data_IF_662235461675
#
_entry.id   IF_662235461675
#
_cell.length_a   1.000
_cell.length_b   1.000
_cell.length_c   1.000
_cell.angle_alpha   90.00
_cell.angle_beta   90.00
_cell.angle_gamma   90.00
#
_symmetry.space_group_name_H-M   'P 1'
#
loop_
_entity.id
_entity.type
_entity.pdbx_description
1 polymer ?
#
# COMPACT_ATOMS: atom_id res chain seq x y z
N UNK A 1 -18.92 -13.31 3.79
CA UNK A 1 -18.05 -12.50 2.84
C UNK A 1 -17.71 -11.53 3.53
N UNK A 2 -16.48 -10.82 3.61
CA UNK A 2 -15.88 -9.65 3.68
C UNK A 2 -16.80 -8.53 2.55
N UNK A 3 -16.77 -7.24 3.06
CA UNK A 3 -17.38 -6.68 1.62
C UNK A 3 -16.12 -6.07 0.87
N UNK A 4 -15.62 -6.09 -0.53
CA UNK A 4 -14.61 -5.82 -1.36
C UNK A 4 -14.22 -4.33 0.03
N UNK A 5 -12.98 -4.02 -0.79
CA UNK A 5 -12.20 -3.09 0.24
C UNK A 5 -12.09 -2.48 -0.96
N UNK A 6 -12.54 -0.91 -0.90
CA UNK A 6 -11.95 0.09 -2.07
C UNK A 6 -10.63 0.51 -2.04
N UNK A 7 -10.49 0.35 -3.39
CA UNK A 7 -8.86 0.80 -4.35
C UNK A 7 -8.90 1.86 -5.17
N UNK A 8 -7.89 2.74 -4.39
CA UNK A 8 -7.75 3.78 -5.68
C UNK A 8 -6.44 4.08 -5.58
N UNK A 9 -6.40 4.04 -7.49
CA UNK A 9 -4.75 3.91 -8.17
C UNK A 9 -4.70 5.31 -8.49
N UNK A 10 -3.40 6.22 -7.99
CA UNK A 10 -3.65 7.21 -8.34
C UNK A 10 -2.28 7.97 -9.43
N UNK A 11 -2.34 8.78 -10.32
CA UNK A 11 -1.02 8.78 -10.71
C UNK A 11 -1.75 9.68 -12.61
N UNK A 12 -0.57 10.18 -12.36
CA UNK A 12 -0.36 10.98 -14.02
C UNK A 12 0.09 9.73 -15.28
N UNK A 13 -0.69 9.71 -16.03
CA UNK A 13 -0.47 9.01 -17.47
C UNK A 13 -0.58 7.14 -17.23
N UNK A 14 -1.78 6.78 -16.29
CA UNK A 14 -2.83 5.92 -15.82
C UNK A 14 -2.38 5.07 -17.50
N UNK A 15 -1.69 4.05 -17.91
CA UNK A 15 -1.73 3.29 -18.76
C UNK A 15 -2.79 2.90 -18.91
N UNK A 16 -3.28 2.35 -20.88
CA UNK A 16 -4.34 2.07 -21.38
C UNK A 16 -4.70 0.23 -20.57
N UNK A 17 -3.14 -0.17 -20.45
CA UNK A 17 -3.80 -1.70 -20.02
C UNK A 17 -4.34 -2.08 -18.95
N UNK A 18 -3.60 -0.99 -18.26
CA UNK A 18 -4.10 -0.88 -16.51
C UNK A 18 -6.09 -0.63 -16.38
N UNK A 19 -6.15 0.42 -17.00
CA UNK A 19 -7.78 0.67 -17.66
C UNK A 19 -8.29 -0.57 -17.54
N UNK A 20 -8.00 -1.53 -18.80
CA UNK A 20 -8.39 -2.15 -19.48
C UNK A 20 -8.45 -3.39 -18.54
N UNK A 21 -7.57 -3.94 -17.42
CA UNK A 21 -7.73 -4.89 -16.48
C UNK A 21 -8.97 -4.37 -15.58
N UNK A 22 -8.67 -2.87 -14.97
CA UNK A 22 -9.86 -2.79 -14.30
C UNK A 22 -11.21 -3.04 -15.12
N UNK A 23 -11.54 -2.84 -16.41
CA UNK A 23 -12.88 -2.87 -16.97
C UNK A 23 -13.15 -4.30 -16.69
N UNK A 24 -12.73 -5.25 -16.55
CA UNK A 24 -12.78 -6.30 -16.93
C UNK A 24 -12.25 -7.10 -16.33
N UNK A 25 -12.48 -6.26 -14.61
CA UNK A 25 -12.57 -7.09 -13.14
C UNK A 25 -13.91 -7.23 -12.90
N UNK A 26 -14.02 -8.36 -12.39
CA UNK A 26 -15.48 -8.31 -11.11
C UNK A 26 -15.59 -7.15 -9.88
N UNK A 27 -14.48 -6.91 -9.98
CA UNK A 27 -13.91 -5.77 -8.80
C UNK A 27 -14.51 -4.32 -9.32
N UNK A 28 -14.59 -3.89 -10.58
CA UNK A 28 -14.44 -2.72 -11.17
C UNK A 28 -15.17 -1.70 -10.20
N UNK A 29 -16.10 -1.88 -9.73
CA UNK A 29 -17.58 -1.11 -9.16
C UNK A 29 -16.34 -0.78 -7.57
N UNK A 30 -15.79 -0.77 -7.42
CA UNK A 30 -14.30 -0.65 -6.54
C UNK A 30 -13.11 -0.19 -6.65
N UNK A 31 -12.53 -0.33 -7.71
CA UNK A 31 -11.43 0.47 -8.08
C UNK A 31 -11.73 1.49 -9.05
N UNK A 32 -11.13 2.66 -8.34
CA UNK A 32 -10.90 4.14 -8.72
C UNK A 32 -9.48 4.41 -9.19
N UNK A 33 -9.92 4.90 -10.44
CA UNK A 33 -8.46 5.72 -10.91
C UNK A 33 -8.47 6.71 -11.13
N UNK A 34 -7.99 7.24 -10.28
CA UNK A 34 -7.69 8.79 -9.92
C UNK A 34 -6.49 9.64 -11.35
N UNK A 35 -6.77 10.10 -12.22
CA UNK A 35 -5.78 10.83 -13.07
C UNK A 35 -4.93 11.85 -12.38
N UNK A 36 -3.49 11.97 -11.97
CA UNK A 36 -2.77 13.03 -11.93
C UNK A 36 -3.91 14.14 -10.80
N UNK A 37 -4.09 13.47 -9.74
CA UNK A 37 -4.46 14.62 -8.39
C UNK A 37 -3.65 15.69 -8.58
N UNK A 38 -4.57 16.64 -7.91
CA UNK A 38 -3.80 18.37 -8.21
C UNK A 38 -3.40 18.08 -6.16
N UNK A 39 -4.05 17.29 -5.52
CA UNK A 39 -3.27 17.02 -3.86
C UNK A 39 -3.77 15.51 -3.69
N UNK A 40 -2.41 14.87 -2.71
CA UNK A 40 -2.63 13.70 -2.19
C UNK A 40 -3.47 13.35 -1.10
N UNK A 41 -3.48 15.07 -0.63
CA UNK A 41 -4.15 15.12 1.17
C UNK A 41 -5.71 13.94 0.73
N UNK A 42 -6.34 14.64 -0.25
CA UNK A 42 -7.91 14.15 0.14
C UNK A 42 -7.53 12.38 0.04
N UNK A 43 -6.80 12.01 -0.76
CA UNK A 43 -6.84 10.60 -0.85
C UNK A 43 -5.99 9.61 0.31
N UNK A 44 -4.94 10.73 0.77
CA UNK A 44 -4.62 9.91 1.86
C UNK A 44 -5.43 10.15 3.22
N UNK A 45 -6.22 11.14 3.69
CA UNK A 45 -7.10 11.20 4.49
C UNK A 45 -8.41 9.72 4.48
N UNK A 46 -8.89 9.51 3.45
CA UNK A 46 -9.66 8.63 2.93
C UNK A 46 -8.90 7.70 3.16
N UNK A 47 -7.72 7.04 3.00
CA UNK A 47 -7.25 5.84 3.04
C UNK A 47 -7.08 4.92 4.39
N UNK A 48 -7.10 3.85 4.25
CA UNK A 48 -6.36 3.16 5.54
C UNK A 48 -5.02 2.77 5.62
N UNK A 49 -4.45 2.47 4.62
CA UNK A 49 -2.78 2.18 4.18
C UNK A 49 -2.65 2.37 2.64
N UNK A 50 -1.52 2.47 2.64
CA UNK A 50 -0.97 2.72 1.24
C UNK A 50 -0.44 1.61 0.92
N UNK A 51 -0.29 0.81 -0.79
CA UNK A 51 0.27 0.34 -1.49
C UNK A 51 1.18 0.93 -2.10
N UNK A 52 2.64 0.37 -1.89
CA UNK A 52 4.03 0.40 -2.83
C UNK A 52 4.71 -0.39 -3.80
N UNK A 53 4.21 -1.15 -4.47
CA UNK A 53 4.78 -2.92 -5.04
C UNK A 53 5.73 -2.43 -5.97
N UNK A 54 6.90 -1.25 -5.61
CA UNK A 54 7.91 -1.51 -6.67
C UNK A 54 8.51 -2.72 -7.00
N UNK A 55 8.65 -2.96 -7.94
CA UNK A 55 9.54 -4.51 -8.96
C UNK A 55 11.17 -3.62 -9.34
N UNK A 56 10.55 -2.20 -9.74
CA UNK A 56 11.81 -1.63 -9.92
C UNK A 56 12.84 -0.49 -9.08
N UNK A 57 13.31 0.24 -8.77
CA UNK A 57 14.04 1.60 -7.84
C UNK A 57 14.21 2.27 -9.18
N UNK A 58 13.64 3.67 -9.04
CA UNK A 58 13.95 4.90 -9.75
C UNK A 58 13.56 6.07 -8.37
N UNK A 59 14.86 6.64 -8.01
CA UNK A 59 14.61 7.64 -7.53
C UNK A 59 14.39 7.56 -5.92
N UNK A 60 14.03 8.62 -4.73
CA UNK A 60 13.67 8.85 -3.32
C UNK A 60 12.25 8.49 -3.22
N UNK A 61 11.74 7.37 -2.49
CA UNK A 61 10.70 6.92 -1.91
C UNK A 61 10.10 8.04 -1.03
N UNK A 62 9.77 8.92 -1.90
CA UNK A 62 8.67 10.29 -1.51
C UNK A 62 7.42 10.09 -1.03
N UNK A 63 6.51 9.53 -1.63
CA UNK A 63 5.34 9.16 -1.27
C UNK A 63 5.47 7.79 -0.44
N UNK A 64 6.09 6.84 -0.02
CA UNK A 64 6.24 6.31 1.12
C UNK A 64 6.57 6.81 1.81
N UNK A 65 7.55 8.34 2.38
CA UNK A 65 7.85 8.68 3.85
C UNK A 65 6.36 9.64 3.68
N UNK A 66 5.79 10.15 2.95
CA UNK A 66 5.04 10.97 2.97
C UNK A 66 3.87 10.90 3.59
N UNK A 67 3.63 9.64 3.17
CA UNK A 67 2.08 8.60 3.43
C UNK A 67 2.76 8.33 5.16
N UNK A 68 3.60 7.14 5.17
CA UNK A 68 4.28 7.32 6.16
C UNK A 68 4.06 8.08 7.90
N UNK A 69 4.34 9.48 7.14
CA UNK A 69 4.85 10.90 8.36
C UNK A 69 3.44 11.21 8.37
N UNK A 70 1.94 11.20 7.71
CA UNK A 70 0.61 11.53 8.18
C UNK A 70 0.05 10.20 8.77
N UNK A 71 0.77 9.18 9.50
CA UNK A 71 0.48 8.21 10.09
C UNK A 71 -0.91 7.01 8.99
N UNK A 72 -0.27 6.90 7.85
CA UNK A 72 -0.70 5.64 7.29
C UNK A 72 0.43 4.41 7.13
N UNK A 73 -0.39 3.55 7.63
CA UNK A 73 0.14 2.27 7.32
C UNK A 73 0.51 1.91 5.68
N UNK A 74 1.82 1.19 5.23
CA UNK A 74 2.48 0.49 3.80
C UNK A 74 2.26 -0.69 3.44
N UNK A 75 2.24 -0.87 2.69
CA UNK A 75 2.42 -2.30 2.13
C UNK A 75 3.59 -2.05 0.74
N UNK A 76 4.94 -2.70 0.94
CA UNK A 76 5.49 -2.29 0.02
C UNK A 76 6.40 -3.75 -0.25
N UNK A 77 6.78 -3.10 -1.71
CA UNK A 77 8.09 -4.28 -2.15
C UNK A 77 9.42 -4.31 -1.47
N UNK A 78 10.20 -4.78 -1.42
CA UNK A 78 11.71 -4.89 -0.86
C UNK A 78 12.43 -3.90 -0.98
N UNK A 79 12.23 -3.51 -2.36
CA UNK A 79 13.18 -2.39 -2.95
C UNK A 79 12.27 -0.80 -2.27
N UNK A 80 11.46 -0.73 -2.03
CA UNK A 80 11.17 0.22 -1.29
C UNK A 80 11.30 0.04 0.06
N UNK A 81 11.12 -0.74 0.48
CA UNK A 81 11.53 -0.70 2.42
C UNK A 81 12.99 -0.07 2.55
N UNK A 82 14.01 -0.65 1.64
CA UNK A 82 15.69 -0.56 1.78
C UNK A 82 15.72 1.02 1.38
N UNK A 83 14.85 1.31 0.18
CA UNK A 83 14.96 2.62 0.12
C UNK A 83 14.85 3.35 1.27
N UNK A 84 14.00 3.11 2.39
CA UNK A 84 13.64 4.00 3.66
C UNK A 84 14.61 3.48 4.86
N UNK A 85 15.36 2.83 4.39
CA UNK A 85 16.53 2.37 5.76
C UNK A 85 16.02 1.53 6.72
N UNK A 86 14.75 0.42 5.85
CA UNK A 86 14.10 -0.86 6.39
C UNK A 86 14.72 -1.78 6.31
N UNK A 87 16.25 -1.90 6.21
CA UNK A 87 16.92 -2.97 5.87
C UNK A 87 16.80 -4.06 6.85
N UNK A 88 16.36 -5.27 6.69
CA UNK A 88 16.31 -6.13 7.69
C UNK A 88 15.14 -6.99 8.31
N UNK A 89 13.35 -7.10 7.12
CA UNK A 89 12.84 -8.03 7.83
C UNK A 89 12.18 -8.65 6.49
N UNK A 90 13.06 -8.97 5.59
CA UNK A 90 12.71 -10.26 4.73
C UNK A 90 13.68 -11.48 4.95
N UNK A 91 13.81 -12.14 5.83
CA UNK A 91 14.28 -13.16 6.39
C UNK A 91 13.14 -13.87 6.59
N UNK A 92 12.80 -14.88 5.89
CA UNK A 92 12.01 -15.87 5.91
C UNK A 92 11.44 -16.25 7.35
N UNK A 93 12.53 -16.07 8.28
CA UNK A 93 12.25 -16.30 10.03
C UNK A 93 11.19 -14.92 10.86
N UNK A 94 11.90 -14.02 9.74
CA UNK A 94 11.12 -12.69 10.59
C UNK A 94 9.50 -12.66 10.05
N UNK A 95 9.40 -13.55 9.13
CA UNK A 95 7.60 -13.40 8.80
C UNK A 95 6.58 -14.01 9.74
N UNK A 96 7.35 -14.84 10.50
CA UNK A 96 6.74 -15.36 11.59
C UNK A 96 6.57 -15.15 12.95
N UNK A 97 7.42 -14.80 13.47
CA UNK A 97 7.37 -14.34 15.42
C UNK A 97 7.54 -12.80 15.94
N UNK A 98 6.73 -12.30 16.04
CA UNK A 98 6.77 -11.37 16.99
C UNK A 98 6.31 -9.91 16.69
N UNK A 99 6.04 -9.47 15.18
CA UNK A 99 6.38 -7.82 14.82
C UNK A 99 4.99 -7.60 14.15
N UNK A 100 3.67 -7.95 14.53
CA UNK A 100 2.61 -7.98 13.84
C UNK A 100 1.81 -6.48 14.57
N UNK A 101 2.65 -5.55 15.23
CA UNK A 101 2.31 -4.17 15.47
C UNK A 101 2.86 -3.39 14.81
N UNK A 102 3.20 -3.46 13.49
CA UNK A 102 4.19 -2.70 12.61
C UNK A 102 3.44 -2.01 11.11
N UNK A 103 3.25 -0.52 11.28
CA UNK A 103 2.85 -0.20 10.31
C UNK A 103 3.28 -0.43 8.88
N UNK A 104 4.61 -1.18 8.74
CA UNK A 104 4.96 -1.62 7.44
C UNK A 104 5.35 -3.11 7.13
N UNK A 105 4.32 -3.64 6.15
CA UNK A 105 4.28 -5.11 5.12
C UNK A 105 4.95 -5.19 4.41
N UNK A 106 6.08 -5.55 3.93
CA UNK A 106 7.14 -6.01 2.83
C UNK A 106 6.08 -7.09 2.20
N UNK A 107 6.25 -6.76 1.00
CA UNK A 107 5.61 -8.71 -0.06
C UNK A 107 6.56 -8.60 -0.91
N UNK A 108 7.21 -9.70 -1.62
CA UNK A 108 7.52 -10.04 -2.75
C UNK A 108 7.06 -10.52 -3.24
N UNK A 109 5.47 -11.78 -3.10
CA UNK A 109 4.80 -12.03 -4.11
C UNK A 109 3.28 -11.27 -4.05
N UNK A 110 2.56 -11.62 -4.95
CA UNK A 110 1.04 -10.95 -5.06
C UNK A 110 0.05 -11.28 -3.95
N UNK A 111 0.28 -12.12 -3.50
CA UNK A 111 -0.13 -13.05 -2.83
C UNK A 111 0.28 -12.73 -0.82
N UNK A 112 1.48 -12.53 -0.81
CA UNK A 112 1.96 -11.79 0.43
C UNK A 112 1.26 -10.33 0.09
N UNK A 113 1.59 -9.77 -0.76
CA UNK A 113 1.26 -8.14 -0.84
C UNK A 113 -0.10 -7.92 -0.70
N UNK A 114 -1.23 -9.22 -0.88
CA UNK A 114 -2.55 -9.12 -0.55
C UNK A 114 -2.93 -9.67 0.65
N UNK A 115 -2.54 -10.70 1.84
CA UNK A 115 -2.34 -10.82 2.73
C UNK A 115 -1.64 -9.94 3.53
N UNK A 116 -0.96 -8.79 2.98
CA UNK A 116 -0.35 -7.65 4.46
C UNK A 116 -1.54 -6.85 3.73
N UNK A 117 -1.89 -6.46 2.63
CA UNK A 117 -3.17 -5.05 2.33
C UNK A 117 -4.27 -5.67 3.37
N UNK A 118 -4.35 -6.83 3.41
CA UNK A 118 -6.05 -7.30 4.14
C UNK A 118 -5.69 -7.20 6.02
N UNK A 119 -4.38 -7.69 5.93
CA UNK A 119 -4.14 -7.47 7.72
C UNK A 119 -3.88 -5.97 8.21
N UNK A 120 -3.08 -4.95 7.26
CA UNK A 120 -3.25 -3.73 7.93
C UNK A 120 -4.44 -2.97 7.50
N UNK A 121 -5.43 -3.23 6.72
CA UNK A 121 -6.44 -3.19 6.51
C UNK A 121 -7.71 -3.24 7.58
N UNK A 122 -7.40 -4.65 8.39
CA UNK A 122 -8.34 -4.81 9.32
C UNK A 122 -7.65 -3.93 10.56
N UNK A 123 -6.75 -3.71 10.62
CA UNK A 123 -6.13 -3.47 12.13
C UNK A 123 -6.86 -1.79 12.67
N UNK A 124 -7.63 -1.97 13.34
CA UNK A 124 -8.24 -0.59 13.80
C UNK A 124 -7.32 0.38 14.80
N UNK A 125 -6.79 -0.98 15.27
CA UNK A 125 -5.96 -0.32 16.77
C UNK A 125 -4.98 0.05 16.34
N UNK A 126 -4.00 -0.19 15.06
CA UNK A 126 -3.15 0.34 14.28
C UNK A 126 -3.54 1.66 13.90
N UNK A 127 -4.27 2.04 13.11
CA UNK A 127 -5.08 2.68 12.38
C UNK A 127 -5.34 4.44 13.53
N UNK A 128 -5.84 3.72 15.04
CA UNK A 128 -5.72 4.86 16.03
C UNK A 128 -4.88 5.22 16.62
N UNK A 129 -3.57 4.62 17.06
CA UNK A 129 -2.40 5.07 17.30
C UNK A 129 -1.43 5.88 16.31
N UNK A 130 -1.78 5.72 14.99
CA UNK A 130 -1.03 6.24 14.13
C UNK A 130 -1.75 7.98 13.72
N UNK A 131 -3.02 8.21 13.52
CA UNK A 131 -3.59 9.07 13.31
C UNK A 131 -3.53 10.10 14.40
N UNK A 132 -3.13 10.16 14.99
CA UNK A 132 -3.02 11.04 16.48
C UNK A 132 -2.88 12.18 16.09
#
# INVERSE_FOLDING_TARGET
HDPPIPLTIAGSGIPQELVAVVNASIYREHIRLESSPRSLTPLYDAARLTIIPHQYGCGTQYKLSEAMAIGLPAVVGPLASDGIGITGGVNEQTMWEGDFDRPLCVGTTTAQLATCAVRLHSDKQLWTQLRK
#
